data_IF_403133311858
#
_entry.id   IF_403133311858
#
_cell.length_a   1.000
_cell.length_b   1.000
_cell.length_c   1.000
_cell.angle_alpha   90.00
_cell.angle_beta   90.00
_cell.angle_gamma   90.00
#
_symmetry.space_group_name_H-M   'P 1'
#
loop_
_entity.id
_entity.type
_entity.pdbx_description
1 polymer ?
#
# COMPACT_ATOMS: atom_id res chain seq x y z
N UNK A 1 0.07 -16.19 9.62
CA UNK A 1 0.18 -16.73 8.59
C UNK A 1 0.07 -17.87 8.03
N UNK A 2 0.30 -18.86 8.43
CA UNK A 2 0.37 -20.13 7.87
C UNK A 2 -1.35 -20.77 8.43
N UNK A 3 -1.75 -20.51 9.03
CA UNK A 3 -3.35 -20.69 9.75
C UNK A 3 -4.31 -19.60 8.32
N UNK A 4 -3.82 -18.73 8.46
CA UNK A 4 -4.64 -17.66 7.45
C UNK A 4 -4.97 -18.40 5.84
N UNK A 5 -3.38 -18.37 5.02
CA UNK A 5 -3.22 -19.66 4.01
C UNK A 5 -3.94 -20.59 4.24
N UNK A 6 -3.98 -21.53 5.02
CA UNK A 6 -4.58 -22.67 5.06
C UNK A 6 -6.41 -22.64 4.86
N UNK A 7 -6.99 -21.40 5.48
CA UNK A 7 -8.21 -21.11 5.12
C UNK A 7 -8.33 -20.37 3.80
N UNK A 8 -7.52 -19.57 3.67
CA UNK A 8 -7.67 -18.31 2.25
C UNK A 8 -7.91 -19.31 1.15
N UNK A 9 -6.24 -20.12 1.00
CA UNK A 9 -6.68 -20.88 -0.31
C UNK A 9 -7.46 -21.92 -0.99
N UNK A 10 -8.41 -22.55 0.28
CA UNK A 10 -9.55 -23.37 0.13
C UNK A 10 -11.09 -22.41 -0.76
N UNK A 11 -11.29 -21.08 0.20
CA UNK A 11 -11.84 -20.32 0.27
C UNK A 11 -12.09 -19.66 -1.48
N UNK A 12 -10.43 -19.14 -1.41
CA UNK A 12 -10.72 -18.48 -3.25
C UNK A 12 -10.46 -19.88 -3.93
N UNK A 13 -10.63 -21.41 -4.14
CA UNK A 13 -10.33 -22.21 -4.70
C UNK A 13 -11.94 -22.38 -4.74
N UNK A 14 -12.74 -21.92 -4.12
CA UNK A 14 -14.09 -22.55 -4.51
C UNK A 14 -14.74 -21.39 -4.64
N UNK A 15 -14.54 -20.11 -4.80
CA UNK A 15 -14.92 -19.05 -5.44
C UNK A 15 -14.72 -18.78 -7.04
N UNK A 16 -13.69 -19.69 -7.02
CA UNK A 16 -12.90 -19.96 -8.85
C UNK A 16 -13.78 -20.55 -9.29
N UNK A 17 -14.40 -22.11 -8.99
CA UNK A 17 -14.79 -23.26 -8.97
C UNK A 17 -16.52 -22.74 -8.97
N UNK A 18 -16.85 -21.77 -8.62
CA UNK A 18 -18.29 -20.98 -8.49
C UNK A 18 -18.10 -20.49 -9.83
N UNK A 19 -17.63 -19.50 -10.30
CA UNK A 19 -17.49 -18.99 -11.37
C UNK A 19 -17.02 -19.44 -12.57
N UNK A 20 -16.47 -20.78 -12.65
CA UNK A 20 -15.95 -21.21 -13.98
C UNK A 20 -17.02 -22.21 -13.54
N UNK A 21 -17.94 -22.67 -13.13
CA UNK A 21 -19.33 -22.98 -13.23
C UNK A 21 -20.35 -21.94 -14.05
N UNK A 22 -20.27 -20.66 -13.32
CA UNK A 22 -21.20 -19.96 -13.89
C UNK A 22 -21.04 -19.89 -15.39
N UNK A 23 -19.39 -19.33 -15.66
CA UNK A 23 -19.07 -18.66 -16.80
C UNK A 23 -19.03 -20.59 -18.07
N UNK A 24 -18.89 -21.73 -17.59
CA UNK A 24 -19.32 -23.02 -18.39
C UNK A 24 -20.80 -22.43 -18.58
N UNK A 25 -21.83 -22.34 -18.37
CA UNK A 25 -23.34 -21.83 -18.13
C UNK A 25 -23.64 -21.01 -18.91
N UNK A 26 -22.70 -20.11 -18.97
CA UNK A 26 -23.05 -18.67 -19.92
C UNK A 26 -22.37 -18.77 -21.08
N UNK A 27 -21.63 -19.51 -21.04
CA UNK A 27 -20.85 -19.72 -23.07
C UNK A 27 -21.71 -20.83 -23.68
N UNK A 28 -22.33 -21.58 -22.87
CA UNK A 28 -23.74 -22.59 -23.31
C UNK A 28 -24.97 -21.19 -23.77
N UNK A 29 -24.82 -20.17 -23.18
CA UNK A 29 -26.09 -19.62 -23.60
C UNK A 29 -26.02 -18.30 -24.66
N UNK A 30 -24.83 -17.60 -24.26
CA UNK A 30 -23.92 -16.85 -25.43
C UNK A 30 -22.46 -16.52 -25.28
N UNK A 31 -21.89 -17.04 -26.92
CA UNK A 31 -20.19 -16.94 -26.16
C UNK A 31 -20.36 -15.50 -26.38
N UNK A 32 -19.06 -15.46 -25.06
CA UNK A 32 -18.57 -13.81 -25.01
C UNK A 32 -17.41 -13.90 -25.96
N UNK A 33 -17.88 -13.43 -27.28
CA UNK A 33 -17.23 -12.61 -28.76
C UNK A 33 -17.60 -11.06 -27.79
N UNK A 34 -16.53 -10.24 -27.67
CA UNK A 34 -17.13 -8.76 -27.28
C UNK A 34 -16.72 -8.11 -26.07
N UNK A 35 -15.55 -8.01 -25.54
CA UNK A 35 -16.13 -6.93 -24.47
C UNK A 35 -14.44 -6.56 -23.73
N UNK A 36 -13.65 -7.99 -24.32
CA UNK A 36 -12.04 -7.51 -24.23
C UNK A 36 -11.09 -6.64 -24.90
N UNK A 37 -12.27 -6.16 -25.94
CA UNK A 37 -11.51 -4.64 -26.59
C UNK A 37 -11.19 -3.42 -25.85
N UNK A 38 -11.80 -3.37 -24.67
CA UNK A 38 -12.02 -2.37 -24.00
C UNK A 38 -11.18 -1.52 -22.94
N UNK A 39 -9.81 -2.78 -23.83
CA UNK A 39 -8.44 -1.96 -22.54
C UNK A 39 -7.76 -0.67 -23.45
N UNK A 40 -8.05 0.71 -23.49
CA UNK A 40 -7.49 1.47 -23.97
C UNK A 40 -6.23 1.43 -23.41
N UNK A 41 -5.28 1.79 -24.70
CA UNK A 41 -3.68 2.28 -23.55
C UNK A 41 -3.85 3.68 -22.36
N UNK A 42 -4.63 4.21 -22.38
CA UNK A 42 -5.00 5.29 -21.37
C UNK A 42 -6.20 5.29 -20.56
N UNK A 43 -6.17 4.59 -19.41
CA UNK A 43 -7.66 4.95 -18.50
C UNK A 43 -8.14 5.94 -18.67
N UNK A 44 -9.26 6.19 -18.48
CA UNK A 44 -10.48 7.31 -18.35
C UNK A 44 -9.91 7.76 -17.34
N UNK A 45 -10.32 9.07 -16.55
CA UNK A 45 -10.15 9.88 -15.39
C UNK A 45 -11.04 9.07 -14.38
N UNK A 46 -12.35 8.54 -14.80
CA UNK A 46 -12.67 8.17 -13.39
C UNK A 46 -12.14 6.82 -13.32
N UNK A 47 -11.45 6.02 -14.03
CA UNK A 47 -10.63 4.96 -13.80
C UNK A 47 -9.99 5.06 -13.30
N UNK A 48 -8.84 5.81 -13.05
CA UNK A 48 -7.86 6.43 -12.60
C UNK A 48 -8.14 6.27 -11.08
N UNK A 49 -8.74 7.60 -10.99
CA UNK A 49 -9.26 7.70 -9.58
C UNK A 49 -9.82 6.57 -8.72
N UNK A 50 -10.45 5.99 -8.87
CA UNK A 50 -10.72 4.47 -8.50
C UNK A 50 -9.34 3.76 -8.34
N UNK A 51 -8.77 3.53 -9.32
CA UNK A 51 -7.20 2.86 -8.43
C UNK A 51 -6.92 3.37 -7.75
N UNK A 52 -6.50 5.23 -7.92
CA UNK A 52 -5.81 5.45 -6.58
C UNK A 52 -6.81 5.54 -5.48
N UNK A 53 -8.11 5.81 -5.19
CA UNK A 53 -8.39 5.50 -4.02
C UNK A 53 -8.72 4.04 -3.55
N UNK A 54 -8.17 2.93 -4.40
CA UNK A 54 -7.88 1.97 -3.59
C UNK A 54 -6.45 2.03 -2.78
N UNK A 55 -5.39 2.50 -3.34
CA UNK A 55 -4.14 3.00 -2.81
C UNK A 55 -4.62 3.31 -0.92
N UNK A 56 -5.62 4.42 -0.82
CA UNK A 56 -5.59 4.86 0.46
C UNK A 56 -6.37 3.98 1.31
N UNK A 57 -6.36 2.70 0.38
CA UNK A 57 -6.79 1.63 2.05
C UNK A 57 -5.99 1.21 2.16
N UNK A 58 -4.80 0.54 1.95
CA UNK A 58 -3.31 0.31 2.39
C UNK A 58 -3.04 1.87 3.32
N UNK A 59 -3.25 2.70 3.20
CA UNK A 59 -2.48 3.75 3.78
C UNK A 59 -3.41 3.93 5.27
N UNK A 60 -4.67 3.65 4.86
CA UNK A 60 -5.82 3.54 6.29
C UNK A 60 -5.30 2.33 7.29
N UNK A 61 -4.90 1.23 6.59
CA UNK A 61 -4.17 -0.11 7.23
C UNK A 61 -3.39 0.61 8.05
N UNK A 62 -2.60 1.13 7.34
CA UNK A 62 -1.03 1.45 8.17
C UNK A 62 -1.05 2.46 9.33
N UNK A 63 -1.93 3.32 9.18
CA UNK A 63 -2.57 4.38 9.96
C UNK A 63 -3.21 4.07 10.63
N UNK A 64 -4.11 3.03 10.66
CA UNK A 64 -5.29 2.51 11.77
C UNK A 64 -3.81 1.50 12.62
N UNK A 65 -2.97 0.91 12.35
CA UNK A 65 -2.59 -0.28 13.15
C UNK A 65 -1.28 0.42 13.83
N UNK A 66 -0.44 1.59 13.46
CA UNK A 66 0.37 2.23 14.22
C UNK A 66 -0.56 3.33 15.52
N UNK A 67 -1.93 3.70 15.22
CA UNK A 67 -2.02 4.28 16.43
C UNK A 67 -3.48 3.44 17.22
N UNK A 68 -3.82 2.35 16.75
CA UNK A 68 -4.74 1.38 17.25
C UNK A 68 -4.16 0.28 17.73
N UNK A 69 -2.95 -0.11 17.59
CA UNK A 69 -1.98 -1.39 17.84
C UNK A 69 -1.95 -1.37 19.29
N UNK A 70 -2.45 -0.98 20.52
CA UNK A 70 -2.69 -0.94 21.64
C UNK A 70 -3.82 -1.36 21.69
N UNK A 71 -4.73 -1.06 21.56
CA UNK A 71 -6.24 -1.43 21.42
C UNK A 71 -6.55 -2.43 20.91
N UNK A 72 -6.36 -3.07 19.82
CA UNK A 72 -6.05 -4.33 19.78
C UNK A 72 -5.26 -5.45 20.73
N UNK A 73 -3.73 -4.91 20.94
CA UNK A 73 -3.57 -5.53 22.05
C UNK A 73 -4.08 -6.00 23.53
N UNK A 74 -5.08 -4.73 23.87
CA UNK A 74 -5.83 -4.82 25.12
C UNK A 74 -6.74 -5.88 24.98
N UNK A 75 -7.52 -5.81 23.71
CA UNK A 75 -8.37 -6.77 23.44
C UNK A 75 -7.93 -8.31 23.46
N UNK A 76 -6.52 -9.04 22.62
CA UNK A 76 -6.20 -9.90 22.22
C UNK A 76 -5.83 -10.28 23.63
N UNK A 77 -5.27 -9.34 24.82
CA UNK A 77 -4.76 -9.96 26.45
C UNK A 77 -6.11 -10.57 27.09
N UNK A 78 -7.14 -9.69 26.99
CA UNK A 78 -8.73 -9.92 27.22
C UNK A 78 -9.29 -11.19 26.66
N UNK A 79 -9.07 -11.79 25.85
CA UNK A 79 -9.04 -12.73 25.07
C UNK A 79 -8.36 -13.77 25.34
N UNK A 80 -7.65 -13.50 25.35
CA UNK A 80 -6.33 -14.82 26.20
C UNK A 80 -6.73 -15.36 27.12
N UNK A 81 -7.19 -14.06 27.88
CA UNK A 81 -7.56 -15.01 29.55
C UNK A 81 -8.69 -16.09 29.12
N UNK A 82 -9.36 -16.08 28.34
CA UNK A 82 -10.84 -17.02 28.25
C UNK A 82 -10.13 -18.42 27.73
N UNK A 83 -8.76 -18.56 27.09
CA UNK A 83 -7.59 -19.49 26.91
C UNK A 83 -7.24 -20.38 27.78
N UNK A 84 -6.43 -22.10 27.75
CA UNK A 84 -5.86 -22.47 28.97
C UNK A 84 -4.51 -21.72 29.04
N UNK A 85 -4.36 -21.76 30.07
CA UNK A 85 -3.02 -21.17 30.18
C UNK A 85 -1.37 -21.29 29.56
N UNK A 86 -1.84 -22.80 29.08
CA UNK A 86 -0.48 -23.21 28.08
C UNK A 86 -0.07 -22.11 26.89
N UNK A 87 -1.79 -22.35 26.49
CA UNK A 87 -2.04 -21.37 25.25
C UNK A 87 -1.52 -19.89 25.21
N UNK A 88 -2.03 -19.33 26.49
CA UNK A 88 -2.48 -17.94 26.78
C UNK A 88 -0.25 -17.36 27.41
N UNK A 89 0.14 -18.22 27.68
CA UNK A 89 1.80 -18.43 28.38
C UNK A 89 2.55 -18.33 26.81
N UNK A 90 2.50 -19.38 26.18
CA UNK A 90 2.76 -19.37 24.68
C UNK A 90 2.66 -18.19 23.73
N UNK A 91 1.36 -17.22 24.07
CA UNK A 91 1.39 -16.38 23.48
C UNK A 91 1.95 -15.00 23.90
N UNK A 92 1.60 -14.96 25.23
CA UNK A 92 2.21 -13.78 26.11
C UNK A 92 4.36 -13.88 25.72
N UNK A 93 4.89 -15.31 25.49
CA UNK A 93 5.98 -15.03 25.89
C UNK A 93 6.57 -14.92 24.05
N UNK A 94 6.13 -15.13 23.05
CA UNK A 94 6.33 -15.18 21.82
C UNK A 94 6.05 -13.71 20.90
N UNK A 95 5.48 -12.83 21.67
CA UNK A 95 4.64 -11.78 21.18
C UNK A 95 5.25 -10.49 22.43
N UNK A 96 5.55 -11.19 23.30
CA UNK A 96 6.66 -10.32 24.59
C UNK A 96 5.69 -9.22 24.52
N UNK A 97 4.43 -9.43 25.00
CA UNK A 97 2.84 -8.66 24.80
C UNK A 97 3.26 -7.68 26.46
N UNK A 98 3.70 -8.06 27.31
CA UNK A 98 4.21 -7.35 28.56
C UNK A 98 5.25 -6.13 28.81
N UNK A 99 6.41 -7.02 27.84
CA UNK A 99 7.10 -5.95 27.88
C UNK A 99 7.48 -5.02 27.01
N UNK A 100 6.99 -5.26 25.56
CA UNK A 100 7.20 -3.83 24.70
C UNK A 100 5.79 -4.01 23.62
N UNK A 101 5.00 -3.26 23.87
CA UNK A 101 3.34 -2.99 23.38
C UNK A 101 3.95 -2.72 21.58
N UNK A 102 5.31 -2.18 21.44
CA UNK A 102 5.61 -1.85 20.04
C UNK A 102 6.23 -3.03 19.05
N UNK A 103 6.47 -4.09 20.03
CA UNK A 103 6.87 -5.80 19.46
C UNK A 103 5.59 -5.95 18.75
N UNK A 104 4.62 -6.25 19.58
CA UNK A 104 3.10 -6.74 19.17
C UNK A 104 2.49 -6.45 18.45
N UNK A 105 2.78 -4.64 18.22
CA UNK A 105 2.12 -3.98 17.02
C UNK A 105 2.96 -4.11 15.92
N UNK A 106 4.04 -4.24 15.63
CA UNK A 106 4.88 -4.72 14.45
C UNK A 106 4.45 -5.96 13.99
N UNK A 107 4.30 -7.02 14.88
CA UNK A 107 3.89 -8.25 14.58
C UNK A 107 2.55 -8.43 13.69
N UNK A 108 1.86 -7.68 14.45
CA UNK A 108 0.22 -7.71 13.97
C UNK A 108 0.21 -6.83 12.43
N UNK A 109 0.86 -5.57 12.87
CA UNK A 109 0.98 -4.92 11.07
C UNK A 109 1.70 -5.83 9.98
N UNK A 110 2.91 -6.67 10.02
CA UNK A 110 3.18 -7.62 9.39
C UNK A 110 2.26 -8.54 8.98
N UNK A 111 1.72 -9.01 9.50
CA UNK A 111 0.65 -10.15 9.85
C UNK A 111 -0.32 -9.73 8.93
N UNK A 112 -0.89 -8.60 9.08
CA UNK A 112 -2.16 -7.83 8.39
C UNK A 112 -2.02 -7.52 7.00
N UNK A 113 -0.16 -7.03 6.78
CA UNK A 113 -0.17 -6.64 5.54
C UNK A 113 0.26 -7.77 4.79
N UNK A 114 0.68 -8.87 5.43
CA UNK A 114 0.95 -9.98 4.48
C UNK A 114 -0.60 -10.79 4.13
N UNK A 115 -1.30 -10.66 4.94
CA UNK A 115 -2.56 -11.05 4.31
C UNK A 115 -3.35 -10.28 3.39
N UNK A 116 -3.17 -8.64 3.56
CA UNK A 116 -3.58 -8.37 2.38
C UNK A 116 -2.36 -8.24 1.30
N UNK A 117 -1.71 -8.48 0.87
CA UNK A 117 -0.54 -9.44 -0.10
C UNK A 117 -1.26 -10.35 -0.65
N UNK A 118 -1.37 -11.25 0.20
CA UNK A 118 -1.83 -12.56 -0.36
C UNK A 118 -2.95 -12.35 -0.80
N UNK A 119 -4.15 -11.54 -0.19
CA UNK A 119 -5.12 -11.40 -0.81
C UNK A 119 -5.24 -10.90 -2.61
N UNK A 120 -4.15 -9.62 -2.36
CA UNK A 120 -4.06 -9.07 -3.55
C UNK A 120 -3.61 -9.20 -4.95
N UNK A 121 -2.47 -10.27 -4.05
CA UNK A 121 -1.69 -11.24 -5.32
C UNK A 121 -2.46 -12.33 -5.99
N UNK A 122 -3.58 -12.96 -4.90
CA UNK A 122 -4.34 -14.01 -5.41
C UNK A 122 -5.32 -13.23 -6.50
N UNK A 123 -5.88 -12.25 -6.66
CA UNK A 123 -6.70 -11.56 -7.26
C UNK A 123 -6.11 -11.45 -7.86
N UNK A 124 -5.23 -10.37 -8.02
CA UNK A 124 -4.40 -10.33 -9.66
C UNK A 124 -3.61 -11.39 -10.12
N UNK A 125 -3.54 -12.26 -9.87
CA UNK A 125 -2.87 -13.27 -10.58
C UNK A 125 -3.94 -13.98 -11.66
N UNK A 126 -5.35 -14.20 -10.57
CA UNK A 126 -6.39 -15.09 -11.62
C UNK A 126 -6.78 -13.52 -12.44
N UNK A 127 -6.89 -12.75 -12.54
CA UNK A 127 -7.33 -10.70 -13.15
C UNK A 127 -6.32 -11.33 -14.50
N UNK A 128 -5.15 -11.39 -14.29
CA UNK A 128 -4.08 -11.55 -15.64
C UNK A 128 -4.25 -12.66 -16.15
N UNK A 129 -4.41 -14.16 -15.40
CA UNK A 129 -4.13 -15.00 -16.10
C UNK A 129 -5.44 -15.78 -16.48
N UNK A 130 -6.31 -15.69 -15.85
CA UNK A 130 -7.77 -15.93 -16.49
C UNK A 130 -9.18 -14.97 -16.05
N UNK A 131 -8.39 -13.89 -16.68
CA UNK A 131 -9.58 -12.80 -16.41
C UNK A 131 -11.05 -13.14 -16.12
N UNK A 132 -11.61 -13.77 -17.17
CA UNK A 132 -12.64 -14.96 -17.47
C UNK A 132 -13.46 -15.50 -16.52
N UNK A 133 -12.65 -15.38 -15.48
CA UNK A 133 -12.85 -16.28 -13.93
C UNK A 133 -13.10 -15.42 -12.85
N UNK A 134 -12.72 -13.79 -12.98
CA UNK A 134 -12.63 -13.41 -12.17
C UNK A 134 -13.69 -12.94 -11.75
N UNK A 135 -14.43 -12.98 -10.23
CA UNK A 135 -15.43 -12.38 -9.46
C UNK A 135 -15.67 -11.13 -10.13
N UNK A 136 -15.19 -9.89 -9.89
CA UNK A 136 -15.13 -8.86 -9.82
C UNK A 136 -15.18 -8.20 -11.55
N UNK A 137 -15.52 -8.87 -12.20
CA UNK A 137 -15.46 -7.93 -13.73
C UNK A 137 -15.35 -6.68 -14.02
N UNK A 138 -16.31 -5.52 -13.02
CA UNK A 138 -15.76 -4.19 -13.38
C UNK A 138 -14.32 -3.56 -13.09
N UNK A 139 -13.97 -4.44 -12.31
CA UNK A 139 -12.56 -4.32 -11.35
C UNK A 139 -11.68 -4.42 -12.93
N UNK A 140 -11.56 -5.11 -13.44
CA UNK A 140 -10.76 -5.90 -14.91
C UNK A 140 -10.99 -4.41 -15.31
N UNK A 141 -11.89 -4.23 -16.04
CA UNK A 141 -11.69 -2.15 -16.68
C UNK A 141 -10.77 -1.35 -16.25
N UNK A 142 -9.88 -1.87 -15.10
CA UNK A 142 -8.52 -1.01 -14.56
C UNK A 142 -7.65 -1.05 -15.16
N UNK A 143 -7.42 -2.37 -15.39
CA UNK A 143 -5.79 -2.96 -16.45
C UNK A 143 -5.49 -2.14 -17.42
N UNK A 144 -4.45 -1.65 -17.34
CA UNK A 144 -3.78 -1.23 -18.30
C UNK A 144 -2.97 -2.33 -19.49
N UNK A 145 -3.13 -2.19 -21.13
CA UNK A 145 -2.42 -3.24 -21.83
C UNK A 145 -1.25 -3.52 -21.51
N UNK A 146 -0.28 -2.21 -20.94
CA UNK A 146 0.87 -2.59 -20.66
C UNK A 146 0.99 -3.30 -19.16
N UNK A 147 0.15 -3.82 -18.41
CA UNK A 147 0.21 -3.90 -17.23
C UNK A 147 0.02 -5.54 -17.58
N UNK A 148 -0.41 -5.96 -19.00
CA UNK A 148 -0.98 -7.27 -19.24
C UNK A 148 0.37 -8.40 -19.18
N UNK A 149 1.26 -8.05 -19.85
CA UNK A 149 2.79 -8.33 -20.15
C UNK A 149 3.17 -8.63 -19.11
N UNK A 150 3.57 -7.87 -18.02
CA UNK A 150 4.27 -7.32 -16.91
C UNK A 150 3.52 -8.31 -15.84
N UNK A 151 4.61 -9.28 -15.25
CA UNK A 151 4.31 -10.57 -14.56
C UNK A 151 3.55 -10.05 -12.93
N UNK A 152 3.64 -8.51 -13.00
CA UNK A 152 3.03 -7.91 -11.29
C UNK A 152 2.40 -6.90 -11.73
N UNK A 153 1.10 -7.10 -11.20
CA UNK A 153 0.40 -5.84 -11.67
C UNK A 153 1.07 -4.48 -9.93
N UNK A 154 0.26 -3.75 -10.51
CA UNK A 154 0.51 -2.12 -9.22
C UNK A 154 0.46 -2.27 -8.74
N UNK A 155 -0.89 -2.83 -8.11
CA UNK A 155 -0.96 -3.33 -6.43
C UNK A 155 -0.19 -4.51 -6.27
N UNK A 156 0.64 -5.17 -6.25
CA UNK A 156 1.81 -6.34 -6.11
C UNK A 156 2.74 -5.46 -6.02
N UNK A 157 3.38 -4.56 -6.82
CA UNK A 157 4.73 -3.47 -7.01
C UNK A 157 4.23 -2.75 -5.12
N UNK A 158 3.47 -2.11 -5.24
CA UNK A 158 2.74 -1.20 -3.69
C UNK A 158 2.67 -2.56 -2.88
N UNK A 159 2.11 -3.43 -2.60
CA UNK A 159 2.32 -4.12 -1.51
C UNK A 159 3.41 -4.69 -1.35
N UNK A 160 4.34 -5.27 -2.08
CA UNK A 160 5.76 -5.54 -2.13
C UNK A 160 6.68 -4.69 -1.32
N UNK A 161 6.36 -3.19 -1.80
CA UNK A 161 7.11 -1.80 -1.22
C UNK A 161 6.95 -1.68 0.40
N UNK A 162 5.52 -2.04 0.11
CA UNK A 162 5.10 -1.53 1.94
C UNK A 162 5.30 -2.70 2.84
N UNK A 163 5.38 -3.59 2.02
CA UNK A 163 5.93 -4.95 2.77
C UNK A 163 7.23 -4.90 3.11
N UNK A 164 8.48 -4.56 2.51
CA UNK A 164 10.10 -4.26 2.46
C UNK A 164 10.05 -3.46 3.43
N UNK A 165 9.37 -2.26 3.51
CA UNK A 165 9.99 -1.00 4.34
C UNK A 165 9.00 -1.47 5.96
N UNK A 166 8.31 -2.07 6.06
CA UNK A 166 7.91 -2.26 7.39
C UNK A 166 8.85 -3.27 7.61
N UNK A 167 9.10 -4.52 7.60
CA UNK A 167 9.99 -5.40 7.55
C UNK A 167 11.43 -4.68 8.35
N UNK A 168 11.96 -4.11 7.07
CA UNK A 168 13.36 -3.09 7.12
C UNK A 168 13.64 -2.14 7.76
N UNK A 169 12.59 -1.06 8.21
CA UNK A 169 12.35 -0.43 9.04
C UNK A 169 11.78 -0.52 10.14
N UNK A 170 10.41 -1.07 10.46
CA UNK A 170 9.35 -1.12 11.58
C UNK A 170 10.18 -1.82 12.93
N UNK A 171 11.59 -1.84 12.79
CA UNK A 171 12.13 -2.47 14.29
C UNK A 171 12.87 -1.93 15.06
N UNK A 172 13.19 -0.68 14.44
CA UNK A 172 13.69 0.39 14.83
C UNK A 172 12.96 1.44 15.68
N UNK A 173 12.82 1.33 16.52
CA UNK A 173 11.65 2.03 16.99
C UNK A 173 12.97 3.40 17.91
N UNK A 174 11.84 4.71 17.80
CA UNK A 174 10.73 4.83 17.76
C UNK A 174 10.91 5.50 16.25
N UNK A 175 11.68 5.24 15.61
CA UNK A 175 11.89 6.30 14.16
C UNK A 175 11.38 5.55 12.75
N UNK A 176 11.20 3.83 12.91
CA UNK A 176 10.68 3.06 12.16
C UNK A 176 9.09 3.52 11.61
N UNK A 177 8.18 3.28 12.38
CA UNK A 177 7.02 4.25 12.63
C UNK A 177 6.54 5.07 11.84
N UNK A 178 7.35 6.13 12.25
CA UNK A 178 7.33 7.31 11.67
C UNK A 178 7.66 7.44 10.18
N UNK A 179 8.37 7.15 10.38
CA UNK A 179 9.32 7.01 8.51
C UNK A 179 8.81 6.19 7.45
N UNK A 180 7.94 5.19 8.45
CA UNK A 180 6.61 4.14 7.26
C UNK A 180 5.76 4.84 7.12
N UNK A 181 4.62 5.40 8.39
CA UNK A 181 3.86 6.20 8.00
C UNK A 181 3.96 7.23 7.32
N UNK A 182 5.00 7.96 7.18
CA UNK A 182 4.92 9.14 6.68
C UNK A 182 5.68 9.38 5.25
N UNK A 183 6.73 8.30 5.00
CA UNK A 183 7.57 7.68 3.55
C UNK A 183 5.91 7.89 2.71
N UNK A 184 4.84 6.96 3.43
CA UNK A 184 4.22 5.99 2.69
C UNK A 184 3.39 7.34 2.48
N UNK A 185 2.30 8.15 3.07
CA UNK A 185 1.50 9.35 3.04
C UNK A 185 1.90 9.86 2.24
N UNK A 186 3.47 10.22 2.17
CA UNK A 186 3.90 11.35 1.04
C UNK A 186 3.97 10.53 -0.59
N UNK A 187 4.16 9.64 -0.38
CA UNK A 187 4.62 8.74 -1.86
C UNK A 187 3.13 8.50 -2.34
N UNK A 188 1.91 8.08 -1.38
CA UNK A 188 0.55 7.90 -2.03
C UNK A 188 0.01 8.99 -2.50
N UNK A 189 -0.01 10.00 -1.73
CA UNK A 189 -1.01 11.89 -2.13
C UNK A 189 0.22 12.55 -3.22
N UNK A 190 1.32 12.03 -3.06
CA UNK A 190 1.83 12.88 -4.50
C UNK A 190 1.52 12.14 -5.68
N UNK A 191 2.21 10.79 -5.84
CA UNK A 191 1.92 10.53 -7.12
C UNK A 191 0.00 10.03 -7.65
N UNK A 192 -0.26 10.28 -6.55
CA UNK A 192 -2.23 10.42 -6.66
C UNK A 192 -2.41 11.90 -7.13
N UNK A 193 -1.86 13.28 -6.79
CA UNK A 193 -1.57 14.58 -6.88
C UNK A 193 -1.55 14.46 -8.41
N UNK A 194 -0.04 14.35 -8.61
CA UNK A 194 0.85 14.72 -9.47
C UNK A 194 0.10 14.27 -11.07
N UNK A 195 -0.55 13.14 -11.03
CA UNK A 195 -0.75 12.26 -11.77
C UNK A 195 -2.94 12.45 -12.26
N UNK A 196 -3.14 13.14 -11.99
CA UNK A 196 -4.60 14.35 -12.02
C UNK A 196 -4.70 15.58 -11.76
N UNK A 197 -3.51 15.94 -11.32
CA UNK A 197 -3.25 17.35 -12.21
C UNK A 197 -2.60 17.15 -13.19
N UNK A 198 -1.73 16.66 -13.34
CA UNK A 198 -0.89 16.55 -14.53
C UNK A 198 -1.85 15.91 -15.86
N UNK A 199 -3.20 15.17 -15.79
CA UNK A 199 -3.86 14.95 -16.82
C UNK A 199 -4.90 16.22 -16.94
N UNK A 200 -5.34 16.97 -15.56
CA UNK A 200 -6.06 17.67 -15.69
C UNK A 200 -5.72 19.23 -15.88
N UNK A 201 -5.02 19.71 -15.61
CA UNK A 201 -4.33 20.96 -16.24
C UNK A 201 -2.92 20.83 -16.59
N UNK A 202 -2.23 19.94 -17.05
CA UNK A 202 -0.77 20.12 -17.40
C UNK A 202 -0.86 20.51 -18.90
N UNK A 203 0.13 21.48 -18.92
CA UNK A 203 0.27 22.06 -20.02
C UNK A 203 2.38 21.73 -20.72
N UNK A 204 3.00 21.91 -19.88
CA UNK A 204 4.48 21.85 -19.91
C UNK A 204 5.06 20.18 -20.01
N UNK A 205 5.00 19.13 -20.97
CA UNK A 205 5.87 18.32 -20.39
C UNK A 205 6.95 18.21 -20.25
N UNK A 206 7.60 17.56 -19.03
CA UNK A 206 8.63 17.15 -18.99
C UNK A 206 9.65 16.42 -19.57
N UNK A 207 10.65 17.00 -20.47
CA UNK A 207 11.57 16.23 -21.23
C UNK A 207 10.18 15.48 -22.38
N UNK A 208 10.66 14.39 -22.83
CA UNK A 208 10.11 13.55 -23.77
C UNK A 208 8.78 12.56 -22.90
N UNK A 209 8.35 12.85 -21.16
CA UNK A 209 7.82 12.24 -20.81
C UNK A 209 6.72 12.42 -20.87
N UNK A 210 5.03 12.35 -20.55
CA UNK A 210 3.88 12.51 -20.18
C UNK A 210 3.56 12.93 -18.88
N UNK A 211 4.49 12.98 -18.27
CA UNK A 211 4.23 13.66 -17.26
C UNK A 211 5.26 15.07 -17.29
N UNK A 212 4.22 16.18 -16.53
CA UNK A 212 3.73 17.43 -16.16
C UNK A 212 4.73 18.31 -15.55
N UNK A 213 5.09 19.18 -15.39
CA UNK A 213 5.92 20.28 -15.04
C UNK A 213 4.79 20.78 -13.63
N UNK A 214 3.33 20.89 -14.06
CA UNK A 214 2.33 20.89 -13.00
C UNK A 214 2.14 20.09 -12.07
N UNK A 215 2.06 19.12 -13.01
CA UNK A 215 1.84 17.39 -11.71
C UNK A 215 3.16 17.67 -11.10
N UNK A 216 4.28 17.69 -11.42
CA UNK A 216 5.52 17.26 -10.45
C UNK A 216 5.41 18.57 -9.15
N UNK A 217 5.12 20.10 -9.48
CA UNK A 217 5.24 20.73 -8.56
C UNK A 217 3.45 20.40 -7.59
N UNK A 218 2.55 20.01 -8.34
CA UNK A 218 1.03 19.69 -7.48
C UNK A 218 1.57 18.32 -6.31
N UNK A 219 2.35 17.42 -7.19
CA UNK A 219 2.64 16.80 -6.34
C UNK A 219 3.63 16.66 -5.23
N UNK A 220 5.03 17.39 -5.13
CA UNK A 220 5.60 18.07 -4.58
C UNK A 220 5.22 19.08 -2.99
N UNK A 221 3.97 19.97 -3.33
CA UNK A 221 3.08 20.74 -3.17
C UNK A 221 2.54 19.39 -1.94
N UNK A 222 1.89 18.53 -2.06
CA UNK A 222 1.11 17.82 -1.85
C UNK A 222 1.78 16.94 -0.80
N UNK A 223 2.91 16.48 -1.06
CA UNK A 223 3.48 15.42 -0.12
C UNK A 223 4.00 16.10 0.84
N UNK A 224 4.50 17.43 0.85
CA UNK A 224 4.91 18.33 1.81
C UNK A 224 4.21 18.25 2.64
N UNK A 225 2.67 18.99 2.67
CA UNK A 225 1.84 19.23 3.50
C UNK A 225 1.08 18.21 3.88
N UNK A 226 1.24 16.66 3.40
CA UNK A 226 0.72 15.49 3.82
C UNK A 226 1.35 15.02 4.88
N UNK A 227 3.20 15.02 4.30
CA UNK A 227 3.74 14.67 5.56
C UNK A 227 3.71 15.36 6.72
N UNK A 228 3.88 17.17 7.13
CA UNK A 228 3.32 17.63 7.63
C UNK A 228 2.14 17.25 8.48
N UNK A 229 0.59 17.36 8.41
CA UNK A 229 -0.05 16.71 8.65
C UNK A 229 0.04 15.13 9.37
N UNK A 230 0.79 14.18 8.85
CA UNK A 230 1.12 13.16 9.36
C UNK A 230 1.80 13.23 10.64
N UNK A 231 2.80 13.81 10.86
CA UNK A 231 4.07 13.88 11.43
C UNK A 231 3.15 14.66 12.93
N UNK A 232 2.37 15.29 12.66
CA UNK A 232 1.06 16.65 13.30
C UNK A 232 0.67 15.54 14.22
N UNK A 233 0.01 14.27 13.34
CA UNK A 233 -0.90 13.22 13.65
C UNK A 233 -0.13 12.28 15.08
N UNK A 234 1.08 12.19 14.67
CA UNK A 234 2.40 11.35 14.71
C UNK A 234 3.05 12.11 16.41
N UNK A 235 2.49 13.24 16.23
CA UNK A 235 3.22 13.97 18.19
C UNK A 235 2.47 13.58 18.85
N UNK A 236 1.40 13.22 18.65
CA UNK A 236 0.68 12.84 20.02
C UNK A 236 1.00 11.31 20.79
N UNK A 237 2.01 10.29 20.00
CA UNK A 237 2.39 9.14 20.00
C UNK A 237 3.82 9.03 20.07
N UNK A 238 4.70 10.37 19.72
CA UNK A 238 6.16 10.40 19.64
C UNK A 238 6.29 11.92 19.88
N UNK A 239 7.46 12.05 20.78
CA UNK A 239 7.85 13.25 21.50
C UNK A 239 8.93 13.80 19.94
N UNK A 240 8.11 14.32 18.86
CA UNK A 240 9.00 14.82 17.82
C UNK A 240 9.63 16.70 18.25
N UNK A 241 11.21 16.62 17.68
CA UNK A 241 11.52 18.37 17.90
C UNK A 241 10.67 19.02 16.69
N UNK A 242 10.19 20.62 17.44
CA UNK A 242 9.51 20.97 16.27
C UNK A 242 10.44 21.22 14.63
N UNK A 243 11.47 20.95 15.13
CA UNK A 243 12.65 20.93 13.31
C UNK A 243 12.44 20.10 12.70
N UNK A 244 12.09 18.78 13.35
CA UNK A 244 11.36 17.30 12.46
C UNK A 244 10.26 17.46 11.82
N UNK A 245 9.68 18.38 12.33
CA UNK A 245 8.06 18.67 11.79
C UNK A 245 8.52 19.65 10.02
N UNK A 246 9.49 19.74 10.09
CA UNK A 246 9.64 21.42 8.61
C UNK A 246 10.83 19.92 8.15
N UNK A 247 11.65 19.78 8.75
CA UNK A 247 12.75 18.97 7.88
C UNK A 247 12.37 17.59 7.09
N UNK A 248 11.85 16.62 7.98
CA UNK A 248 11.19 15.35 7.36
C UNK A 248 10.42 15.55 5.84
N UNK A 249 9.46 16.33 6.28
CA UNK A 249 8.51 16.68 5.15
C UNK A 249 9.33 17.16 3.78
N UNK A 250 10.04 18.11 4.10
CA UNK A 250 10.89 19.08 3.20
C UNK A 250 11.69 18.15 1.99
N UNK A 251 12.52 17.69 2.57
CA UNK A 251 13.68 16.32 2.65
C UNK A 251 12.75 15.50 1.79
N UNK A 252 11.63 14.70 1.90
CA UNK A 252 10.83 13.63 1.70
C UNK A 252 9.82 14.46 0.35
N UNK A 253 9.39 15.80 0.26
CA UNK A 253 9.15 16.11 -1.28
C UNK A 253 10.04 15.98 -1.88
N UNK A 254 10.89 16.90 -1.78
CA UNK A 254 12.65 17.31 -3.11
C UNK A 254 12.84 15.83 -3.48
N UNK A 255 12.88 14.65 -2.75
CA UNK A 255 13.07 13.00 -3.16
C UNK A 255 11.71 12.92 -4.03
N UNK A 256 10.64 13.08 -3.59
CA UNK A 256 9.76 12.77 -4.65
C UNK A 256 9.97 13.17 -5.80
N UNK A 257 9.53 14.55 -5.67
CA UNK A 257 10.03 15.61 -6.88
C UNK A 257 11.13 14.81 -7.60
N UNK A 258 12.06 14.70 -6.88
CA UNK A 258 13.60 14.56 -7.95
C UNK A 258 13.22 12.67 -8.41
N UNK A 259 12.47 11.72 -7.85
CA UNK A 259 12.22 10.40 -8.68
C UNK A 259 11.12 10.89 -9.68
N UNK A 260 10.00 11.80 -9.35
CA UNK A 260 9.12 11.80 -10.46
C UNK A 260 9.63 12.68 -11.65
N UNK A 261 10.82 13.80 -11.65
CA UNK A 261 11.63 14.10 -12.33
C UNK A 261 12.33 13.55 -13.76
N UNK A 262 12.77 12.13 -12.55
CA UNK A 262 13.63 10.97 -13.19
C UNK A 262 12.98 10.41 -14.08
N UNK A 263 12.20 9.80 -14.13
CA UNK A 263 10.64 8.80 -14.51
C UNK A 263 11.89 7.11 -15.02
N UNK A 264 12.16 6.72 -13.66
CA UNK A 264 12.75 5.48 -13.46
C UNK A 264 11.94 4.37 -14.47
N UNK A 265 12.12 3.88 -14.85
CA UNK A 265 11.65 2.43 -15.06
C UNK A 265 10.99 1.74 -14.38
N UNK A 266 11.41 1.53 -13.00
CA UNK A 266 11.04 0.81 -12.02
C UNK A 266 9.60 1.15 -11.74
N UNK A 267 8.99 0.64 -10.95
CA UNK A 267 7.32 0.82 -10.62
C UNK A 267 7.32 1.84 -9.66
N UNK A 268 6.93 3.59 -10.20
CA UNK A 268 6.92 4.02 -9.00
C UNK A 268 6.03 3.97 -7.79
N UNK A 269 5.26 3.29 -7.43
CA UNK A 269 4.63 2.23 -6.58
C UNK A 269 5.57 1.64 -5.30
N UNK A 270 6.72 1.10 -6.08
CA UNK A 270 7.60 0.71 -5.59
C UNK A 270 8.90 1.50 -5.42
N UNK A 271 9.48 1.96 -6.16
CA UNK A 271 10.56 3.12 -6.11
C UNK A 271 10.71 3.85 -5.16
N UNK A 272 8.95 4.74 -4.80
CA UNK A 272 8.88 5.94 -3.81
C UNK A 272 9.02 5.38 -2.38
N UNK A 273 8.09 4.28 -2.57
CA UNK A 273 7.70 3.86 -1.18
C UNK A 273 9.54 3.34 -0.13
N UNK A 274 10.06 2.31 -1.14
CA UNK A 274 11.55 2.00 -0.75
C UNK A 274 12.57 3.21 -0.73
N UNK A 275 12.87 3.94 -1.86
CA UNK A 275 13.85 5.29 -1.54
C UNK A 275 13.34 6.29 -1.04
N UNK A 276 12.12 6.90 -0.90
CA UNK A 276 11.68 7.57 -0.09
C UNK A 276 11.98 7.50 1.94
N UNK A 277 11.27 6.23 2.20
CA UNK A 277 11.35 5.62 3.14
C UNK A 277 13.08 5.51 3.38
N UNK A 278 13.78 5.58 2.58
CA UNK A 278 15.52 4.85 3.27
C UNK A 278 15.78 6.41 3.25
N UNK A 279 16.10 7.13 2.78
CA UNK A 279 16.22 8.39 2.38
C UNK A 279 16.03 9.58 4.09
N UNK A 280 14.67 9.13 4.73
CA UNK A 280 13.89 10.03 5.61
C UNK A 280 14.04 9.03 7.33
N UNK A 281 14.40 7.32 7.10
CA UNK A 281 15.26 7.00 7.91
C UNK A 281 16.41 7.52 8.57
N UNK A 282 17.32 7.76 7.57
CA UNK A 282 18.85 8.38 7.81
C UNK A 282 18.53 9.47 8.32
N UNK A 283 17.99 10.20 7.36
CA UNK A 283 17.50 11.62 8.39
C UNK A 283 16.32 11.56 9.76
N UNK A 284 16.07 10.72 9.57
CA UNK A 284 15.41 10.85 10.98
C UNK A 284 15.89 10.47 11.98
N UNK A 285 17.03 9.43 11.73
CA UNK A 285 18.31 9.52 12.79
C UNK A 285 19.17 10.32 12.89
N UNK A 286 19.31 11.42 11.89
CA UNK A 286 20.35 12.59 12.30
C UNK A 286 19.61 13.40 12.85
N UNK A 287 18.38 13.77 13.20
CA UNK A 287 17.45 14.84 13.67
C UNK A 287 16.71 14.42 15.24
N UNK A 288 16.50 13.63 15.10
CA UNK A 288 16.04 12.49 16.51
C UNK A 288 16.87 11.96 17.82
N UNK A 289 18.15 11.62 17.06
CA UNK A 289 18.82 11.33 17.94
C UNK A 289 19.97 12.87 18.21
#
# INVERSE_FOLDING_TARGET
>A
MIIFIIFFLPLFYYSIYREKRIVKRDLKEKPWKEDFSLFSEVLPFKYELYRKLTHLVVLGIVFFYFTLGFLVQNIFRDVLEFFPNIISEIFFSIYNIEVNKMIFTQYLVVFLVGVSLLGMLSADFIRILRPDLYPLKPVNRILRKKERHMRLGPHISMGIGCFSIIILYGMFQPIGPLVICTSMTMSIFADMTANLVGKKFGRKNIRNTKKTYEGLFAGMGVAYISGIITLLLLRQVYMLKPVSLILIPLVGAVIIGFLDFLDLEVDDNLSYNFIVSTVLFFISILILI
#
